data_IF_847825666968
#
_entry.id   IF_847825666968
#
_cell.length_a   1.000
_cell.length_b   1.000
_cell.length_c   1.000
_cell.angle_alpha   90.00
_cell.angle_beta   90.00
_cell.angle_gamma   90.00
#
_symmetry.space_group_name_H-M   'P 1'
#
loop_
_entity.id
_entity.type
_entity.pdbx_description
1 polymer ?
#
# COMPACT_ATOMS: atom_id res chain seq x y z
N UNK A 1 -69.99 16.34 -24.98
CA UNK A 1 -70.74 15.12 -23.85
C UNK A 1 -69.57 14.04 -23.56
N UNK A 2 -68.81 14.13 -22.74
CA UNK A 2 -68.29 12.23 -21.88
C UNK A 2 -66.52 12.14 -22.55
N UNK A 3 -65.97 12.41 -21.79
CA UNK A 3 -65.18 11.99 -20.70
C UNK A 3 -64.82 10.31 -21.09
N UNK A 4 -64.07 9.40 -20.62
CA UNK A 4 -62.70 9.65 -19.95
C UNK A 4 -61.46 8.51 -20.28
N UNK A 5 -60.70 8.41 -19.51
CA UNK A 5 -59.59 7.85 -19.16
C UNK A 5 -58.30 8.05 -20.21
N UNK A 6 -57.11 8.55 -19.71
CA UNK A 6 -56.36 8.08 -18.51
C UNK A 6 -55.80 6.84 -18.53
N UNK A 7 -54.19 6.79 -18.60
CA UNK A 7 -53.35 6.24 -18.14
C UNK A 7 -52.28 6.43 -19.30
N UNK A 8 -51.48 6.31 -19.16
CA UNK A 8 -50.35 6.31 -17.76
C UNK A 8 -48.80 7.12 -18.19
N UNK A 9 -48.76 7.97 -17.02
CA UNK A 9 -47.26 8.80 -16.92
C UNK A 9 -46.52 8.05 -17.10
N UNK A 10 -44.80 8.42 -16.86
CA UNK A 10 -43.36 8.61 -16.54
C UNK A 10 -42.99 7.01 -17.60
N UNK A 11 -42.00 6.95 -18.37
CA UNK A 11 -41.04 6.40 -18.91
C UNK A 11 -40.21 6.98 -19.30
N UNK A 12 -39.48 8.11 -18.03
CA UNK A 12 -38.17 8.35 -17.31
C UNK A 12 -37.85 8.07 -16.31
N UNK A 13 -36.88 6.95 -16.40
CA UNK A 13 -35.77 6.35 -14.94
C UNK A 13 -35.43 5.32 -14.89
N UNK A 14 -34.71 4.82 -16.07
CA UNK A 14 -34.07 3.33 -15.40
C UNK A 14 -32.90 3.30 -16.46
N UNK A 15 -31.71 4.37 -16.55
CA UNK A 15 -30.74 4.22 -17.60
C UNK A 15 -29.39 5.03 -16.80
N UNK A 16 -29.24 4.52 -15.37
CA UNK A 16 -28.05 5.24 -14.60
C UNK A 16 -27.74 5.01 -13.14
N UNK A 17 -27.70 3.43 -13.30
CA UNK A 17 -27.27 2.93 -12.47
C UNK A 17 -25.97 1.59 -12.86
N UNK A 18 -25.37 1.97 -13.74
CA UNK A 18 -24.16 1.43 -14.36
C UNK A 18 -22.86 1.89 -13.78
N UNK A 19 -22.44 3.11 -13.41
CA UNK A 19 -21.40 3.14 -13.29
C UNK A 19 -20.90 3.54 -11.80
N UNK A 20 -21.36 3.39 -10.79
CA UNK A 20 -20.60 2.61 -9.25
C UNK A 20 -19.36 1.89 -9.30
N UNK A 21 -19.28 0.93 -10.39
CA UNK A 21 -17.94 0.07 -10.68
C UNK A 21 -17.04 0.73 -10.62
N UNK A 22 -16.28 0.91 -8.90
CA UNK A 22 -15.42 1.31 -9.35
C UNK A 22 -14.33 1.65 -7.62
N UNK A 23 -14.80 1.21 -6.59
CA UNK A 23 -14.33 1.07 -5.34
C UNK A 23 -14.14 -0.47 -5.10
N UNK A 24 -13.90 -1.31 -5.64
CA UNK A 24 -13.52 -2.77 -5.50
C UNK A 24 -12.10 -2.45 -4.30
N UNK A 25 -12.27 -2.76 -3.23
CA UNK A 25 -10.79 -2.96 -2.46
C UNK A 25 -10.62 -3.89 -2.65
N UNK A 26 -9.42 -4.06 -2.63
CA UNK A 26 -8.53 -5.30 -3.35
C UNK A 26 -8.90 -6.41 -2.56
N UNK A 27 -9.19 -7.51 -2.81
CA UNK A 27 -9.09 -8.52 -1.96
C UNK A 27 -8.00 -8.72 -0.84
N UNK A 28 -8.46 -9.21 -0.02
CA UNK A 28 -7.38 -9.75 1.19
C UNK A 28 -6.51 -10.67 0.73
N UNK A 29 -4.85 -10.30 1.82
CA UNK A 29 -3.78 -11.33 1.49
C UNK A 29 -4.84 -12.84 1.87
N UNK A 30 -4.25 -13.86 1.11
CA UNK A 30 -4.24 -15.14 1.30
C UNK A 30 -3.90 -15.91 3.10
N UNK A 31 -4.46 -15.84 3.97
CA UNK A 31 -4.18 -16.39 4.98
C UNK A 31 -2.74 -17.55 5.14
N UNK A 32 -2.80 -18.53 4.72
CA UNK A 32 -1.33 -18.77 4.40
C UNK A 32 -0.01 -18.10 3.99
N UNK A 33 -0.16 -17.36 2.98
CA UNK A 33 0.51 -16.30 3.09
C UNK A 33 0.92 -15.35 4.29
N UNK A 34 -0.13 -14.73 4.21
CA UNK A 34 -0.02 -14.20 5.88
C UNK A 34 0.72 -15.23 7.01
N UNK A 35 0.27 -16.08 7.29
CA UNK A 35 1.08 -17.04 8.21
C UNK A 35 2.37 -17.53 8.31
N UNK A 36 2.68 -17.49 6.68
CA UNK A 36 4.23 -18.01 6.33
C UNK A 36 5.23 -16.66 6.41
N UNK A 37 4.98 -15.72 5.85
CA UNK A 37 5.81 -14.74 5.55
C UNK A 37 5.43 -13.18 6.55
N UNK A 38 4.72 -13.19 7.38
CA UNK A 38 4.37 -12.35 7.93
C UNK A 38 5.44 -11.73 8.79
N UNK A 39 5.84 -12.64 9.85
CA UNK A 39 7.26 -12.43 10.27
C UNK A 39 8.17 -11.63 9.39
N UNK A 40 8.49 -11.80 8.40
CA UNK A 40 9.47 -11.77 7.68
C UNK A 40 8.92 -10.41 6.69
N UNK A 41 7.89 -10.21 6.78
CA UNK A 41 7.53 -8.90 5.96
C UNK A 41 7.42 -7.83 7.00
N UNK A 42 7.31 -8.06 8.50
CA UNK A 42 7.06 -7.35 9.76
C UNK A 42 8.89 -6.81 10.03
N UNK A 43 9.65 -7.76 10.07
CA UNK A 43 11.58 -7.43 10.29
C UNK A 43 12.01 -6.55 9.17
N UNK A 44 11.08 -6.46 8.05
CA UNK A 44 11.81 -5.61 6.98
C UNK A 44 10.99 -4.21 7.37
N UNK A 45 9.64 -4.45 7.02
CA UNK A 45 9.12 -3.08 7.30
C UNK A 45 9.36 -2.10 8.58
N UNK A 46 9.94 -2.87 9.85
CA UNK A 46 10.29 -2.09 10.74
C UNK A 46 11.63 -1.51 10.54
N UNK A 47 12.39 -1.66 9.68
CA UNK A 47 13.60 -1.19 9.35
C UNK A 47 13.76 0.16 8.89
N UNK A 48 12.31 0.28 7.88
CA UNK A 48 12.38 1.11 6.35
C UNK A 48 11.47 2.14 7.03
N UNK A 49 10.15 1.94 7.63
CA UNK A 49 9.25 3.09 7.94
C UNK A 49 9.22 4.21 8.80
N UNK A 50 10.06 4.15 9.64
CA UNK A 50 10.46 5.33 10.29
C UNK A 50 11.59 6.12 9.60
N UNK A 51 12.45 5.31 9.24
CA UNK A 51 13.38 5.75 8.45
C UNK A 51 12.64 6.91 7.24
N UNK A 52 11.86 6.40 6.61
CA UNK A 52 11.34 6.36 5.61
C UNK A 52 9.94 8.08 6.36
N UNK A 53 9.59 7.94 6.81
CA UNK A 53 8.58 8.97 7.56
C UNK A 53 9.58 10.33 7.98
N UNK A 54 10.96 9.71 8.84
CA UNK A 54 11.86 11.09 9.05
C UNK A 54 12.09 12.00 7.66
N UNK A 55 11.89 11.07 6.51
CA UNK A 55 12.61 11.53 5.25
C UNK A 55 12.17 12.69 4.99
N UNK A 56 10.45 11.95 4.92
CA UNK A 56 9.59 12.58 4.72
C UNK A 56 9.27 13.82 5.63
N UNK A 57 9.52 14.14 6.62
CA UNK A 57 9.37 14.90 7.77
C UNK A 57 10.31 16.38 7.28
N UNK A 58 11.52 16.08 6.90
CA UNK A 58 12.59 16.83 6.84
C UNK A 58 12.33 17.40 4.80
N UNK A 59 11.48 16.58 3.72
CA UNK A 59 11.70 16.95 2.68
C UNK A 59 10.30 18.35 2.16
N UNK A 60 9.17 17.89 3.55
CA UNK A 60 7.50 18.51 3.56
C UNK A 60 7.74 19.25 4.82
N UNK A 61 9.00 19.65 5.17
CA UNK A 61 8.24 20.46 6.84
C UNK A 61 7.83 21.95 6.48
N UNK A 62 7.52 22.21 5.14
CA UNK A 62 6.66 23.40 5.15
C UNK A 62 5.40 23.11 4.29
N UNK A 63 5.35 21.95 4.30
CA UNK A 63 3.44 21.67 3.62
C UNK A 63 3.30 20.63 4.79
N UNK A 64 3.13 21.50 5.69
CA UNK A 64 2.56 20.42 7.13
C UNK A 64 0.73 19.40 6.80
N UNK A 65 0.07 20.30 5.86
CA UNK A 65 -1.07 19.24 5.40
C UNK A 65 -0.72 17.84 4.60
N UNK A 66 -0.03 18.17 3.85
CA UNK A 66 0.73 17.47 2.82
C UNK A 66 1.27 16.08 3.31
N UNK A 67 2.58 16.54 4.45
CA UNK A 67 2.94 15.73 5.65
C UNK A 67 2.04 15.36 6.24
N UNK A 68 1.26 15.56 6.76
CA UNK A 68 0.31 15.09 8.19
C UNK A 68 -0.50 13.96 7.50
N UNK A 69 -0.93 14.48 6.17
CA UNK A 69 -1.39 13.26 5.13
C UNK A 69 -0.65 12.33 4.94
N UNK A 70 0.32 12.37 4.33
CA UNK A 70 1.01 11.34 3.59
C UNK A 70 1.78 10.41 5.02
N UNK A 71 2.13 10.90 6.47
CA UNK A 71 2.80 10.48 7.26
C UNK A 71 1.61 9.13 8.11
N UNK A 72 0.03 9.37 8.23
CA UNK A 72 -1.03 8.77 8.34
C UNK A 72 -1.36 7.80 7.45
N UNK A 73 -0.49 7.50 6.31
CA UNK A 73 -0.59 6.31 5.78
C UNK A 73 0.60 5.58 5.71
N UNK A 74 1.96 6.21 6.10
CA UNK A 74 2.86 5.51 6.20
C UNK A 74 3.09 4.41 7.89
N UNK A 75 2.43 3.59 7.53
CA UNK A 75 2.43 2.74 8.71
C UNK A 75 3.03 1.43 8.49
N UNK A 76 3.73 0.65 9.64
CA UNK A 76 4.01 -1.03 9.40
C UNK A 76 3.00 -2.04 8.67
N UNK A 77 1.58 -1.44 9.56
CA UNK A 77 0.51 -2.32 8.82
C UNK A 77 0.29 -2.44 7.15
N UNK A 78 0.48 -1.10 6.86
CA UNK A 78 0.38 -0.59 5.47
C UNK A 78 1.46 -1.60 4.49
N UNK A 79 2.86 -1.23 5.60
CA UNK A 79 4.23 -1.74 4.33
C UNK A 79 4.22 -3.43 4.93
N UNK A 80 3.63 -3.62 5.39
CA UNK A 80 3.56 -5.37 5.50
C UNK A 80 2.53 -5.90 4.87
N UNK A 81 1.07 -5.17 4.92
CA UNK A 81 0.52 -5.84 3.57
C UNK A 81 1.20 -5.79 2.24
N UNK A 82 1.39 -4.34 1.70
CA UNK A 82 2.23 -4.25 0.74
C UNK A 82 3.01 -5.29 0.07
N UNK A 83 3.93 -5.79 1.03
CA UNK A 83 5.04 -6.67 1.09
C UNK A 83 4.19 -8.62 1.03
N UNK A 84 3.11 -8.66 1.63
CA UNK A 84 2.31 -9.62 1.12
C UNK A 84 1.87 -9.82 0.47
N UNK A 85 1.26 -8.84 -0.26
CA UNK A 85 0.41 -8.87 -1.29
C UNK A 85 1.45 -9.39 -2.72
N UNK A 86 3.18 -8.46 -2.32
CA UNK A 86 3.98 -8.49 -3.34
C UNK A 86 4.14 -10.15 -3.63
N UNK A 87 4.47 -10.74 -2.17
CA UNK A 87 4.82 -11.98 -2.51
C UNK A 87 3.85 -13.10 -2.83
N UNK A 88 2.78 -12.75 -2.41
CA UNK A 88 1.58 -13.71 -3.26
C UNK A 88 1.87 -13.51 -4.99
N UNK A 89 1.95 -12.26 -5.41
CA UNK A 89 1.98 -12.00 -6.90
C UNK A 89 3.66 -12.68 -7.68
N UNK A 90 4.37 -12.45 -6.59
CA UNK A 90 5.60 -12.67 -7.06
C UNK A 90 6.85 -13.63 -5.52
N UNK A 91 6.35 -14.73 -5.59
CA UNK A 91 7.13 -15.42 -4.27
C UNK A 91 8.41 -15.37 -4.51
N UNK A 92 9.31 -15.27 -5.13
CA UNK A 92 10.92 -14.46 -5.34
C UNK A 92 11.44 -13.48 -4.30
N UNK A 93 10.11 -12.60 -4.46
CA UNK A 93 10.45 -11.29 -3.88
C UNK A 93 10.72 -11.53 -2.19
N UNK A 94 10.25 -12.46 -1.28
CA UNK A 94 10.58 -13.30 0.13
C UNK A 94 12.22 -12.97 0.22
N UNK A 95 13.10 -13.88 -0.90
CA UNK A 95 14.31 -13.64 -0.69
C UNK A 95 15.28 -12.55 -0.78
N UNK A 96 14.66 -11.84 -1.63
CA UNK A 96 15.35 -10.64 -1.44
C UNK A 96 14.94 -9.41 -0.38
N UNK A 97 13.95 -9.69 0.50
CA UNK A 97 13.55 -8.92 1.02
C UNK A 97 14.11 -9.69 2.63
N UNK A 98 14.64 -10.94 2.78
CA UNK A 98 14.92 -11.70 3.82
C UNK A 98 16.84 -11.15 3.88
N UNK A 99 17.39 -11.37 2.28
CA UNK A 99 18.53 -10.95 2.27
C UNK A 99 18.70 -9.38 2.59
N UNK A 100 17.59 -8.89 2.35
CA UNK A 100 18.17 -7.18 2.64
C UNK A 100 17.71 -6.89 3.95
N UNK A 101 17.09 -7.20 4.82
CA UNK A 101 16.80 -6.90 6.17
C UNK A 101 18.30 -6.96 6.80
N UNK A 102 18.70 -7.63 6.91
CA UNK A 102 20.18 -7.71 8.08
C UNK A 102 20.76 -6.37 7.50
N UNK A 103 21.21 -6.08 6.68
CA UNK A 103 21.63 -5.36 5.93
C UNK A 103 21.23 -3.34 6.39
N UNK A 104 19.97 -3.92 6.97
CA UNK A 104 19.21 -2.62 7.00
C UNK A 104 19.46 -2.20 8.35
N UNK A 105 19.14 -3.59 8.79
CA UNK A 105 19.20 -3.41 10.80
C UNK A 105 20.96 -3.05 11.03
N UNK A 106 21.92 -3.22 9.92
CA UNK A 106 23.81 -2.72 10.29
C UNK A 106 23.64 -1.56 10.16
N UNK A 107 22.73 -1.30 9.58
CA UNK A 107 23.26 0.45 8.99
C UNK A 107 22.79 1.17 10.52
N UNK A 108 23.91 2.26 10.62
CA UNK A 108 24.07 3.16 11.49
C UNK A 108 22.92 3.90 11.85
N UNK A 109 22.34 4.57 10.50
CA UNK A 109 21.20 5.55 11.16
C UNK A 109 20.48 5.60 10.08
N UNK A 110 19.12 6.01 10.05
CA UNK A 110 18.20 5.93 8.91
C UNK A 110 18.52 6.32 7.58
N UNK A 111 19.50 7.82 7.30
CA UNK A 111 20.14 7.86 6.13
C UNK A 111 20.93 6.68 5.22
N UNK A 112 21.34 5.88 6.64
CA UNK A 112 22.26 4.54 5.78
C UNK A 112 21.53 3.74 5.26
N UNK A 113 20.12 3.79 5.86
CA UNK A 113 19.10 2.76 5.55
C UNK A 113 18.78 2.98 4.29
N UNK A 114 17.98 4.16 4.31
CA UNK A 114 17.44 4.63 3.13
C UNK A 114 18.59 4.52 1.91
N UNK A 115 20.00 4.99 2.22
CA UNK A 115 20.74 5.01 0.57
C UNK A 115 20.88 3.19 0.45
N UNK A 116 20.88 2.33 1.32
CA UNK A 116 20.90 0.70 0.99
C UNK A 116 19.62 0.51 0.30
N UNK A 117 18.68 0.96 1.01
CA UNK A 117 17.51 0.90 0.29
C UNK A 117 17.70 1.40 -1.62
N UNK A 118 18.19 1.97 -1.72
CA UNK A 118 18.00 2.69 -3.14
C UNK A 118 19.49 1.91 -3.78
N UNK A 119 20.48 1.40 -2.95
CA UNK A 119 21.83 1.27 -3.74
C UNK A 119 21.73 -0.40 -3.69
N UNK A 120 21.40 -1.49 -2.98
CA UNK A 120 21.69 -2.43 -2.89
C UNK A 120 21.30 -3.31 -3.75
N UNK A 121 21.11 -4.29 -4.38
CA UNK A 121 20.60 -4.99 -5.44
C UNK A 121 19.09 -5.90 -4.60
N UNK A 122 19.34 -6.73 -3.89
CA UNK A 122 18.60 -7.23 -3.16
C UNK A 122 17.59 -6.00 -2.39
N UNK A 123 17.81 -5.02 -1.82
CA UNK A 123 16.92 -4.17 -0.93
C UNK A 123 15.83 -3.57 -2.17
N UNK A 124 16.59 -2.76 -3.46
CA UNK A 124 16.21 -2.63 -4.73
C UNK A 124 15.20 -3.47 -5.14
N UNK A 125 15.37 -5.16 -4.83
CA UNK A 125 14.22 -5.76 -5.43
C UNK A 125 13.16 -5.78 -4.33
N UNK A 126 13.48 -5.87 -3.40
CA UNK A 126 12.76 -5.68 -2.19
C UNK A 126 11.57 -4.97 -1.78
N UNK A 127 11.54 -3.46 -2.51
CA UNK A 127 10.94 -2.68 -2.85
C UNK A 127 10.12 -2.27 -3.73
N UNK A 128 10.73 -3.08 -5.42
CA UNK A 128 10.52 -3.29 -6.97
C UNK A 128 10.96 -1.96 -7.07
N UNK A 129 11.88 -0.87 -6.65
CA UNK A 129 12.70 -0.15 -6.99
C UNK A 129 13.78 -0.19 -8.62
#
# INVERSE_FOLDING_TARGET
MKSALLRTLFLVGALSAGLLSGCTKEPPVKPEILKKHGPAAKAFCEQIVECEREEMRQRLADDVQRRTYLEGRMTDAACIEAQLRRIEERPDSVEAMVTCTPALSEASDCKARLLLLRAHESCRSALNL
#
